data_IF_901674248607
#
_entry.id   IF_901674248607
#
_cell.length_a   1.000
_cell.length_b   1.000
_cell.length_c   1.000
_cell.angle_alpha   90.00
_cell.angle_beta   90.00
_cell.angle_gamma   90.00
#
_symmetry.space_group_name_H-M   'P 1'
#
loop_
_entity.id
_entity.type
_entity.pdbx_description
1 polymer ?
#
# COMPACT_ATOMS: atom_id res chain seq x y z
N UNK A 1 -27.33 33.69 28.66
CA UNK A 1 -26.76 32.08 28.77
C UNK A 1 -27.38 31.27 28.16
N UNK A 2 -27.26 30.89 26.69
CA UNK A 2 -27.39 29.59 26.16
C UNK A 2 -25.91 29.28 24.79
N UNK A 3 -25.14 28.72 24.92
CA UNK A 3 -23.78 28.66 24.27
C UNK A 3 -23.82 27.45 23.34
N UNK A 4 -23.99 27.77 22.25
CA UNK A 4 -23.91 26.51 20.69
C UNK A 4 -23.01 26.83 20.08
N UNK A 5 -21.93 26.53 20.12
CA UNK A 5 -20.68 26.04 19.97
C UNK A 5 -20.84 24.81 19.25
N UNK A 6 -21.02 24.76 17.36
CA UNK A 6 -20.57 23.43 17.30
C UNK A 6 -19.70 23.97 15.75
N UNK A 7 -18.58 24.25 15.60
CA UNK A 7 -17.89 22.99 15.33
C UNK A 7 -18.27 22.28 14.70
N UNK A 8 -18.12 22.15 13.30
CA UNK A 8 -17.44 21.11 12.69
C UNK A 8 -17.03 21.77 11.41
N UNK A 9 -15.82 22.15 10.86
CA UNK A 9 -15.05 22.11 9.18
C UNK A 9 -15.57 20.76 8.82
N UNK A 10 -16.32 21.07 8.22
CA UNK A 10 -16.37 19.86 7.05
C UNK A 10 -15.21 19.90 6.15
N UNK A 11 -14.26 19.71 6.37
CA UNK A 11 -13.03 19.31 5.15
C UNK A 11 -13.52 17.75 4.51
N UNK A 12 -14.53 17.94 3.61
CA UNK A 12 -15.06 16.61 3.23
C UNK A 12 -13.41 16.53 1.99
N UNK A 13 -13.34 15.26 2.26
CA UNK A 13 -12.61 14.44 0.77
C UNK A 13 -12.13 15.33 -0.35
N UNK A 14 -10.80 15.27 -0.03
CA UNK A 14 -10.29 15.12 -0.84
C UNK A 14 -9.44 14.34 -1.82
N UNK A 15 -10.26 13.72 -2.15
CA UNK A 15 -9.72 12.49 -2.89
C UNK A 15 -8.97 12.84 -4.03
N UNK A 16 -7.81 13.38 -3.65
CA UNK A 16 -6.85 13.40 -4.56
C UNK A 16 -6.61 12.46 -5.59
N UNK A 17 -7.09 11.96 -6.44
CA UNK A 17 -6.70 11.02 -7.31
C UNK A 17 -5.13 10.81 -7.66
N UNK A 18 -4.54 9.75 -7.10
CA UNK A 18 -2.77 9.57 -7.29
C UNK A 18 -2.01 10.16 -8.51
N UNK A 19 -3.13 9.96 -9.18
CA UNK A 19 -2.38 10.04 -11.30
C UNK A 19 -2.50 11.73 -11.43
N UNK A 20 -3.00 12.12 -10.45
CA UNK A 20 -2.76 13.86 -10.89
C UNK A 20 -1.92 14.64 -10.34
N UNK A 21 -1.41 14.15 -9.56
CA UNK A 21 -0.22 14.38 -8.52
C UNK A 21 1.14 14.75 -9.70
N UNK A 22 1.57 16.02 -9.70
CA UNK A 22 2.58 16.04 -10.61
C UNK A 22 3.90 15.93 -10.17
N UNK A 23 4.37 15.84 -8.82
CA UNK A 23 5.39 15.52 -8.26
C UNK A 23 5.57 14.19 -7.62
N UNK A 24 6.21 13.84 -8.56
CA UNK A 24 6.47 11.84 -8.51
C UNK A 24 7.01 11.62 -7.73
N UNK A 25 7.83 11.94 -6.57
CA UNK A 25 8.10 11.42 -5.11
C UNK A 25 6.36 11.64 -3.93
N UNK A 26 5.87 12.64 -4.23
CA UNK A 26 4.07 12.19 -3.17
C UNK A 26 3.59 12.16 -4.51
N UNK A 27 3.49 11.82 -5.83
CA UNK A 27 2.92 10.71 -5.95
C UNK A 27 2.88 9.03 -5.67
N UNK A 28 4.31 8.68 -5.46
CA UNK A 28 4.72 7.71 -5.44
C UNK A 28 4.34 7.36 -3.56
N UNK A 29 4.57 8.27 -2.59
CA UNK A 29 4.03 8.61 -1.62
C UNK A 29 2.56 8.74 -1.53
N UNK A 30 1.48 9.03 -2.42
CA UNK A 30 -0.03 8.98 -2.38
C UNK A 30 -0.34 7.36 -2.56
N UNK A 31 0.28 7.02 -3.81
CA UNK A 31 0.24 5.42 -4.51
C UNK A 31 0.33 4.24 -3.15
N UNK A 32 1.56 4.60 -2.40
CA UNK A 32 1.96 3.87 -1.03
C UNK A 32 0.88 3.85 0.01
N UNK A 33 0.39 5.11 0.24
CA UNK A 33 -0.53 5.01 1.14
C UNK A 33 -2.64 4.37 0.58
N UNK A 34 -3.05 4.38 -0.62
CA UNK A 34 -3.76 3.80 -1.02
C UNK A 34 -3.22 2.28 -0.71
N UNK A 35 -1.87 1.62 -1.29
CA UNK A 35 -1.52 0.48 -0.95
C UNK A 35 -2.01 -0.60 0.56
N UNK A 36 -1.81 0.25 1.23
CA UNK A 36 -2.07 0.31 2.89
C UNK A 36 -3.47 0.10 3.02
N UNK A 37 -3.97 0.66 2.49
CA UNK A 37 -5.69 0.98 2.91
C UNK A 37 -6.75 -0.28 1.96
N UNK A 38 -5.83 -0.92 1.16
CA UNK A 38 -6.46 -2.29 0.18
C UNK A 38 -6.60 -3.13 1.06
N UNK A 39 -7.88 -3.82 0.77
CA UNK A 39 -7.81 -5.35 1.36
C UNK A 39 -7.14 -6.00 0.24
N UNK A 40 -7.20 -7.44 1.21
CA UNK A 40 -6.76 -8.63 0.07
C UNK A 40 -7.89 -8.95 -0.78
N UNK A 41 -9.02 -9.03 -0.90
CA UNK A 41 -9.97 -8.95 -2.15
C UNK A 41 -9.55 -8.14 -3.24
N UNK A 42 -8.87 -6.95 -3.01
CA UNK A 42 -8.32 -5.84 -4.32
C UNK A 42 -7.08 -5.63 -4.35
N UNK A 43 -6.83 -7.52 -4.50
CA UNK A 43 -5.45 -7.81 -4.86
C UNK A 43 -4.94 -7.37 -6.58
N UNK A 44 -5.34 -7.05 -7.50
CA UNK A 44 -5.47 -6.86 -8.72
C UNK A 44 -5.12 -5.39 -8.82
N UNK A 45 -5.81 -4.54 -7.74
CA UNK A 45 -5.93 -3.18 -7.67
C UNK A 45 -4.27 -2.51 -7.31
N UNK A 46 -4.42 -3.71 -6.32
CA UNK A 46 -2.63 -3.56 -5.24
C UNK A 46 -1.45 -3.67 -6.36
N UNK A 47 -1.50 -4.52 -7.34
CA UNK A 47 -0.54 -4.74 -8.09
C UNK A 47 -0.41 -3.97 -9.42
N UNK A 48 -1.54 -3.68 -9.60
CA UNK A 48 -2.02 -1.80 -10.49
C UNK A 48 -1.07 -0.72 -9.84
N UNK A 49 -1.78 -0.18 -8.63
CA UNK A 49 -1.33 0.55 -7.81
C UNK A 49 0.55 0.61 -7.78
N UNK A 50 0.93 -0.52 -7.25
CA UNK A 50 2.47 -0.89 -7.05
C UNK A 50 3.23 -0.56 -8.25
N UNK A 51 2.58 -1.04 -9.59
CA UNK A 51 3.43 -0.54 -10.95
C UNK A 51 3.17 0.95 -10.84
N UNK A 52 2.56 1.64 -10.43
CA UNK A 52 2.34 3.37 -10.73
C UNK A 52 3.84 3.76 -9.70
N UNK A 53 3.97 2.87 -8.42
CA UNK A 53 4.78 3.84 -7.77
C UNK A 53 6.76 3.37 -8.24
N UNK A 54 7.13 5.13 -8.90
CA UNK A 54 8.28 4.96 -9.76
C UNK A 54 9.77 4.76 -8.76
N UNK A 55 9.09 4.96 -7.23
CA UNK A 55 10.74 4.65 -6.31
C UNK A 55 10.56 3.57 -6.02
N UNK A 56 11.77 2.37 -6.34
CA UNK A 56 11.79 1.23 -5.85
C UNK A 56 11.86 1.31 -4.59
N UNK A 57 12.29 2.40 -3.55
CA UNK A 57 12.34 2.28 -2.42
C UNK A 57 11.24 2.12 -1.63
N UNK A 58 10.11 2.88 -2.39
CA UNK A 58 8.99 3.28 -2.10
C UNK A 58 8.26 1.93 -2.42
N UNK A 59 7.83 1.58 -3.15
CA UNK A 59 7.53 0.51 -4.16
C UNK A 59 7.90 -0.98 -3.32
N UNK A 60 9.30 -0.76 -2.81
CA UNK A 60 9.76 -1.85 -1.82
C UNK A 60 9.30 -2.00 -0.21
N UNK A 61 8.78 -0.81 0.06
CA UNK A 61 8.55 -0.71 2.06
C UNK A 61 6.74 -0.60 1.71
N UNK A 62 5.83 -0.58 0.69
CA UNK A 62 4.74 -0.78 0.40
C UNK A 62 4.14 -2.06 0.15
N UNK A 63 4.85 -2.70 -1.10
CA UNK A 63 4.50 -4.08 -1.01
C UNK A 63 4.68 -4.58 -0.17
N UNK A 64 5.58 -5.01 0.48
CA UNK A 64 6.83 -5.76 1.61
C UNK A 64 5.81 -5.54 3.12
N UNK A 65 5.52 -4.00 3.45
CA UNK A 65 4.65 -3.80 4.36
C UNK A 65 3.18 -4.78 4.08
N UNK A 66 1.99 -4.28 3.06
CA UNK A 66 0.93 -4.67 2.92
C UNK A 66 1.03 -6.41 2.48
N UNK A 67 2.44 -6.83 1.52
CA UNK A 67 2.28 -8.65 1.93
C UNK A 67 2.44 -8.92 3.62
N UNK A 68 3.47 -8.27 4.37
CA UNK A 68 3.60 -8.59 5.84
C UNK A 68 2.02 -8.23 6.27
N UNK A 69 1.09 -7.86 6.28
CA UNK A 69 0.09 -7.64 7.37
C UNK A 69 -0.88 -8.65 6.72
N UNK A 70 -0.89 -8.91 5.50
CA UNK A 70 -2.14 -9.63 4.32
C UNK A 70 -1.81 -11.25 4.29
N UNK A 71 -0.41 -11.44 4.41
CA UNK A 71 0.15 -12.93 4.00
C UNK A 71 -0.98 -13.81 4.76
N UNK A 72 -1.72 -13.92 5.70
CA UNK A 72 -2.57 -15.47 5.61
C UNK A 72 -3.85 -15.54 4.96
N UNK A 73 -4.27 -14.20 3.93
CA UNK A 73 -5.43 -13.85 3.41
C UNK A 73 -5.14 -14.46 2.11
N UNK A 74 -3.96 -14.07 1.65
CA UNK A 74 -3.55 -14.58 0.25
C UNK A 74 -2.86 -15.89 -0.65
N UNK A 75 -3.38 -16.56 -1.05
CA UNK A 75 -2.49 -17.76 -1.93
C UNK A 75 -0.82 -17.25 -1.68
N UNK A 76 -0.18 -18.19 -1.80
CA UNK A 76 1.22 -18.22 -2.05
C UNK A 76 1.61 -17.89 -3.54
N UNK A 77 0.64 -18.14 -4.50
CA UNK A 77 0.49 -17.80 -5.98
C UNK A 77 0.83 -16.33 -6.07
N UNK A 78 -0.85 -15.93 -5.24
CA UNK A 78 -1.04 -14.14 -5.46
C UNK A 78 0.16 -13.36 -4.75
N UNK A 79 0.76 -14.21 -3.64
CA UNK A 79 1.99 -13.00 -3.01
C UNK A 79 3.42 -13.11 -4.05
N UNK A 80 3.51 -14.71 -4.46
CA UNK A 80 5.01 -14.54 -5.02
C UNK A 80 4.95 -13.53 -6.45
N UNK A 81 3.38 -13.08 -7.07
CA UNK A 81 3.38 -12.37 -8.37
C UNK A 81 3.72 -10.73 -7.45
N UNK A 82 2.98 -10.45 -6.43
CA UNK A 82 3.66 -9.13 -5.72
C UNK A 82 5.10 -9.10 -5.91
N UNK A 83 5.48 -9.63 -4.72
CA UNK A 83 7.35 -9.80 -4.29
C UNK A 83 7.29 -9.66 -5.64
N UNK A 84 7.26 -9.90 -7.12
CA UNK A 84 8.23 -10.23 -7.74
C UNK A 84 8.05 -8.74 -8.71
N UNK A 85 7.34 -7.66 -8.40
CA UNK A 85 6.98 -6.34 -8.73
C UNK A 85 8.40 -5.79 -7.94
N UNK A 86 9.03 -6.61 -7.20
CA UNK A 86 10.24 -5.61 -6.61
C UNK A 86 11.58 -6.54 -7.21
N UNK A 87 12.49 -5.44 -6.56
CA UNK A 87 13.97 -5.91 -7.11
C UNK A 87 14.79 -6.00 -6.20
N UNK A 88 15.98 -6.96 -6.45
CA UNK A 88 17.02 -7.35 -5.06
C UNK A 88 16.50 -7.75 -3.87
N UNK A 89 17.25 -7.10 -2.61
CA UNK A 89 17.03 -7.08 -1.46
C UNK A 89 15.42 -7.13 -1.14
N UNK A 90 14.47 -6.49 -1.28
CA UNK A 90 13.32 -6.37 -1.15
C UNK A 90 11.95 -7.69 -1.40
N UNK A 91 12.28 -8.14 -2.44
CA UNK A 91 12.02 -9.23 -3.14
C UNK A 91 12.74 -10.26 -2.74
N UNK A 92 13.76 -10.18 -2.14
CA UNK A 92 13.79 -11.43 -1.22
C UNK A 92 13.36 -11.46 0.39
N UNK A 93 12.96 -10.17 0.66
CA UNK A 93 12.32 -10.12 2.02
C UNK A 93 11.11 -10.20 1.69
N UNK A 94 10.42 -9.95 0.85
CA UNK A 94 9.04 -9.78 0.66
C UNK A 94 8.84 -11.66 0.65
N UNK A 95 9.49 -12.34 -0.10
CA UNK A 95 9.41 -13.91 -0.35
C UNK A 95 9.64 -14.18 1.15
N UNK A 96 10.15 -14.06 1.62
CA UNK A 96 10.86 -14.82 3.34
C UNK A 96 9.43 -14.10 4.09
N UNK A 97 8.58 -12.93 3.99
CA UNK A 97 7.53 -13.04 4.58
C UNK A 97 6.88 -14.10 4.34
N UNK A 98 6.40 -14.06 2.84
CA UNK A 98 5.53 -15.00 2.50
C UNK A 98 5.42 -16.44 2.87
N UNK A 99 6.91 -16.58 3.04
CA UNK A 99 7.23 -18.37 3.32
C UNK A 99 6.97 -18.32 4.89
N UNK A 100 6.58 -17.25 5.79
CA UNK A 100 6.21 -17.53 7.08
C UNK A 100 5.63 -16.90 7.34
N UNK A 101 4.39 -17.04 7.22
CA UNK A 101 3.17 -16.33 6.96
C UNK A 101 2.47 -16.35 9.33
N UNK A 102 2.83 -17.52 9.65
CA UNK A 102 2.69 -17.64 11.37
C UNK A 102 3.57 -16.73 12.00
N UNK A 103 5.19 -15.61 11.40
CA UNK A 103 5.71 -15.34 11.92
C UNK A 103 5.29 -13.62 12.00
N UNK A 104 4.43 -13.11 12.55
CA UNK A 104 3.80 -11.72 12.85
C UNK A 104 4.35 -11.64 14.28
N UNK A 105 5.85 -10.80 13.82
CA UNK A 105 6.82 -10.55 15.40
C UNK A 105 7.24 -8.84 14.96
#
# INVERSE_FOLDING_TARGET
MIWTLFFACSSAENTTDCSAITKTIKKDECYHNELLQFSSAELPQIISHAKQITDPLIRGAAVSSWVRDHNNEITQKQGMDLCELLDGRDRFYCMRRLSSPHLKR
#
